data_IF_729782898992
#
_entry.id   IF_729782898992
#
_cell.length_a   1.000
_cell.length_b   1.000
_cell.length_c   1.000
_cell.angle_alpha   90.00
_cell.angle_beta   90.00
_cell.angle_gamma   90.00
#
_symmetry.space_group_name_H-M   'P 1'
#
loop_
_entity.id
_entity.type
_entity.pdbx_description
1 polymer ?
#
# COMPACT_ATOMS: atom_id res chain seq x y z
N UNK A 1 -2.18 29.24 -3.45
CA UNK A 1 -1.65 29.15 -2.02
C UNK A 1 -1.28 27.75 -2.34
N UNK A 2 -0.21 27.16 -2.40
CA UNK A 2 0.26 25.73 -1.86
C UNK A 2 -0.84 25.12 -0.87
N UNK A 3 -1.31 24.37 -0.27
CA UNK A 3 -2.18 23.74 0.45
C UNK A 3 -0.79 22.63 0.92
N UNK A 4 -0.85 22.86 2.46
CA UNK A 4 0.30 22.17 3.53
C UNK A 4 -0.34 20.72 3.31
N UNK A 5 0.32 20.08 2.89
CA UNK A 5 0.21 18.42 2.07
C UNK A 5 0.19 17.81 3.53
N UNK A 6 -1.08 17.80 4.48
CA UNK A 6 -1.23 17.29 6.00
C UNK A 6 -1.30 15.78 5.43
N UNK A 7 -0.39 14.97 4.76
CA UNK A 7 0.06 13.37 4.22
C UNK A 7 1.29 12.97 5.28
N UNK A 8 1.07 12.06 5.96
CA UNK A 8 2.13 11.35 6.78
C UNK A 8 2.25 10.02 6.34
N UNK A 9 3.57 9.12 6.01
CA UNK A 9 3.86 7.81 5.80
C UNK A 9 4.09 6.75 7.12
N UNK A 10 3.20 5.91 7.40
CA UNK A 10 3.23 5.47 8.59
C UNK A 10 3.68 3.78 8.51
N UNK A 11 4.12 2.98 9.17
CA UNK A 11 3.86 1.42 8.89
C UNK A 11 2.10 1.02 9.00
N UNK A 12 1.89 -0.28 8.04
CA UNK A 12 0.60 -0.45 7.72
C UNK A 12 0.37 -1.08 9.00
N UNK A 13 -1.02 -1.06 9.44
CA UNK A 13 -1.09 -1.43 10.59
C UNK A 13 -2.37 -2.49 10.40
N UNK A 14 -3.17 -3.58 10.65
CA UNK A 14 -3.69 -4.16 9.71
C UNK A 14 -5.82 -4.08 10.90
N UNK A 15 -5.23 -3.84 12.03
CA UNK A 15 -6.03 -3.40 13.42
C UNK A 15 -7.16 -2.21 12.81
N UNK A 16 -5.96 -1.09 12.50
CA UNK A 16 -6.65 0.24 12.09
C UNK A 16 -6.91 0.27 10.24
N UNK A 17 -6.10 -0.20 9.46
CA UNK A 17 -6.32 0.05 7.90
C UNK A 17 -6.88 -0.91 7.12
N UNK A 18 -7.02 -1.91 7.66
CA UNK A 18 -7.46 -3.06 6.73
C UNK A 18 -8.39 -2.92 5.72
N UNK A 19 -9.66 -2.12 6.66
CA UNK A 19 -10.88 -1.30 6.08
C UNK A 19 -10.89 -0.90 4.91
N UNK A 20 -10.10 0.46 5.00
CA UNK A 20 -9.75 1.50 4.09
C UNK A 20 -9.02 0.79 2.86
N UNK A 21 -7.80 0.03 3.39
CA UNK A 21 -7.05 -0.79 1.91
C UNK A 21 -8.20 -1.51 1.85
N UNK A 22 -8.80 -2.05 1.67
CA UNK A 22 -10.36 -2.97 1.04
C UNK A 22 -10.89 -2.23 0.13
N UNK A 23 -11.22 -0.89 0.96
CA UNK A 23 -12.18 -0.23 -0.03
C UNK A 23 -11.45 0.49 -1.37
N UNK A 24 -10.49 0.77 -1.49
CA UNK A 24 -9.63 1.17 -1.95
C UNK A 24 -9.08 0.05 -3.01
N UNK A 25 -8.56 -0.89 -2.35
CA UNK A 25 -8.21 -2.64 -3.70
C UNK A 25 -9.94 -2.71 -4.40
N UNK A 26 -11.05 -2.53 -3.56
CA UNK A 26 -12.34 -2.59 -4.72
C UNK A 26 -12.08 -1.79 -5.50
N UNK A 27 -12.50 -0.43 -5.83
CA UNK A 27 -12.17 0.69 -6.10
C UNK A 27 -11.57 0.25 -7.54
N UNK A 28 -10.07 -0.01 -7.14
CA UNK A 28 -9.10 -0.86 -8.34
C UNK A 28 -9.53 -1.72 -8.89
N UNK A 29 -10.02 -2.82 -8.82
CA UNK A 29 -10.34 -4.17 -8.81
C UNK A 29 -11.83 -3.72 -10.23
N UNK A 30 -12.47 -2.55 -9.20
CA UNK A 30 -14.29 -2.75 -10.37
C UNK A 30 -14.01 -1.68 -11.31
N UNK A 31 -12.72 -0.44 -11.18
CA UNK A 31 -12.96 0.43 -12.27
C UNK A 31 -11.54 1.00 -12.59
N UNK A 32 -10.84 0.09 -12.71
CA UNK A 32 -9.06 0.34 -13.07
C UNK A 32 -8.40 -1.07 -13.84
N UNK A 33 -7.36 -1.24 -14.16
CA UNK A 33 -6.62 -2.15 -14.91
C UNK A 33 -5.32 -2.01 -14.14
N UNK A 34 -5.17 -1.55 -12.38
CA UNK A 34 -4.26 -1.50 -12.03
C UNK A 34 -3.92 -2.60 -11.64
N UNK A 35 -4.68 -3.90 -11.46
CA UNK A 35 -4.80 -5.18 -10.68
C UNK A 35 -5.71 -6.22 -12.21
N UNK A 36 -5.31 -7.65 -12.04
CA UNK A 36 -5.48 -8.27 -12.91
C UNK A 36 -6.52 -9.03 -12.31
N UNK A 37 -6.95 -9.16 -11.03
CA UNK A 37 -8.52 -9.32 -10.29
C UNK A 37 -9.62 -9.18 -11.15
N UNK A 38 -10.38 -9.80 -11.14
CA UNK A 38 -12.02 -9.27 -11.33
C UNK A 38 -12.79 -8.93 -10.44
N UNK A 39 -12.99 -9.92 -9.83
CA UNK A 39 -13.63 -10.10 -8.21
C UNK A 39 -12.92 -9.60 -6.98
N UNK A 40 -13.64 -8.53 -6.48
CA UNK A 40 -12.91 -7.80 -5.09
C UNK A 40 -12.84 -9.03 -4.12
N UNK A 41 -12.09 -9.06 -3.58
CA UNK A 41 -11.32 -9.99 -2.80
C UNK A 41 -12.45 -9.21 -1.25
N UNK A 42 -12.53 -10.22 -0.11
CA UNK A 42 -13.38 -10.07 1.21
C UNK A 42 -12.28 -9.31 1.82
N UNK A 43 -12.59 -8.51 3.22
CA UNK A 43 -11.65 -7.47 3.58
C UNK A 43 -10.95 -9.00 4.98
N UNK A 44 -11.54 -10.03 4.74
CA UNK A 44 -10.94 -11.32 5.30
C UNK A 44 -9.51 -11.56 4.26
N UNK A 45 -10.02 -11.99 3.51
CA UNK A 45 -9.03 -12.28 2.23
C UNK A 45 -7.74 -11.13 2.34
N UNK A 46 -7.84 -9.63 2.39
CA UNK A 46 -6.88 -8.77 2.33
C UNK A 46 -6.28 -8.78 3.27
N UNK A 47 -6.86 -9.08 4.16
CA UNK A 47 -6.04 -9.28 5.32
C UNK A 47 -4.79 -10.27 5.75
N UNK A 48 -5.58 -11.55 4.97
CA UNK A 48 -4.87 -12.72 5.15
C UNK A 48 -3.24 -12.62 4.34
N UNK A 49 -3.68 -12.00 3.15
CA UNK A 49 -2.45 -11.74 1.90
C UNK A 49 -1.75 -10.66 2.90
N UNK A 50 -2.10 -9.65 3.70
CA UNK A 50 -0.80 -8.69 3.86
C UNK A 50 -0.37 -8.98 5.23
N UNK A 51 -0.91 -9.94 6.06
CA UNK A 51 -0.55 -10.37 7.13
C UNK A 51 0.80 -11.47 6.93
N UNK A 52 0.34 -12.39 5.71
CA UNK A 52 1.46 -13.45 4.59
C UNK A 52 3.10 -12.12 4.40
N UNK A 53 2.49 -10.88 4.03
CA UNK A 53 3.56 -10.25 3.70
C UNK A 53 4.17 -9.70 4.67
N UNK A 54 3.42 -9.39 5.72
CA UNK A 54 4.12 -8.57 7.06
C UNK A 54 5.11 -9.73 7.91
N UNK A 55 4.62 -10.67 7.80
CA UNK A 55 4.89 -11.84 8.41
C UNK A 55 6.61 -12.09 7.49
N UNK A 56 6.33 -12.16 6.47
CA UNK A 56 7.92 -12.29 5.91
C UNK A 56 8.47 -11.70 5.89
N UNK A 57 8.23 -10.45 6.49
CA UNK A 57 8.98 -8.94 6.65
C UNK A 57 9.19 -8.03 5.76
N UNK A 58 7.84 -8.27 4.59
CA UNK A 58 8.35 -7.14 3.40
C UNK A 58 7.47 -5.97 3.73
N UNK A 59 8.07 -4.63 3.54
CA UNK A 59 7.68 -3.43 3.82
C UNK A 59 5.99 -3.22 3.47
N UNK A 60 5.60 -2.60 4.14
CA UNK A 60 4.08 -2.61 3.93
C UNK A 60 3.80 -0.49 4.86
N UNK A 61 3.67 -0.11 4.25
CA UNK A 61 3.07 1.44 4.47
C UNK A 61 1.71 1.84 3.88
N UNK A 62 0.94 2.51 4.67
CA UNK A 62 -0.10 3.79 4.15
C UNK A 62 0.32 4.87 4.63
N UNK A 63 -0.60 5.67 3.65
CA UNK A 63 -0.38 7.39 3.26
C UNK A 63 -1.60 7.54 4.40
N UNK A 64 -1.59 8.62 5.35
CA UNK A 64 -2.44 8.90 6.15
C UNK A 64 -2.41 10.57 5.87
N UNK A 65 -4.04 10.82 5.91
CA UNK A 65 -4.78 12.40 6.04
C UNK A 65 -4.09 12.58 7.67
N UNK A 66 -3.71 13.53 8.44
CA UNK A 66 -3.34 14.08 9.36
C UNK A 66 -4.30 15.49 9.81
N UNK A 67 -5.02 15.65 8.76
CA UNK A 67 -6.42 17.13 9.08
C UNK A 67 -7.47 16.25 9.90
N UNK A 68 -8.23 14.99 9.83
CA UNK A 68 -8.91 14.72 10.40
C UNK A 68 -8.44 13.81 11.34
N UNK A 69 -7.96 13.76 13.18
CA UNK A 69 -7.64 13.20 14.26
C UNK A 69 -8.50 12.05 14.16
N UNK A 70 -9.80 12.16 14.36
CA UNK A 70 -10.58 11.13 15.17
C UNK A 70 -11.47 9.78 14.16
N UNK A 71 -10.78 9.92 12.55
CA UNK A 71 -10.83 8.69 11.43
C UNK A 71 -9.75 8.42 10.87
N UNK A 72 -9.61 7.19 10.77
CA UNK A 72 -8.80 6.59 10.28
C UNK A 72 -8.95 6.88 8.26
N UNK A 73 -7.99 7.61 7.91
CA UNK A 73 -8.12 8.74 6.56
C UNK A 73 -6.57 7.77 5.72
N UNK A 74 -6.98 6.39 5.80
CA UNK A 74 -6.00 6.27 4.68
C UNK A 74 -5.97 6.69 3.17
N UNK A 75 -5.47 7.74 2.75
CA UNK A 75 -5.21 8.06 1.29
C UNK A 75 -4.82 6.83 0.32
N UNK A 76 -4.20 5.84 1.11
CA UNK A 76 -3.22 4.49 -0.03
C UNK A 76 -2.51 3.89 1.22
N UNK A 77 -2.00 3.11 0.54
CA UNK A 77 -1.37 1.78 1.01
C UNK A 77 -0.34 1.66 -0.39
N UNK A 78 1.18 0.62 0.30
CA UNK A 78 1.97 -0.08 -0.92
C UNK A 78 2.33 -1.01 0.19
N UNK A 79 3.11 -2.20 -0.42
CA UNK A 79 3.59 -3.06 0.35
C UNK A 79 4.66 -3.48 -1.53
N UNK A 80 5.25 -4.70 -0.94
CA UNK A 80 6.05 -5.40 -1.63
C UNK A 80 6.32 -7.06 -1.38
N UNK A 81 5.99 -7.56 -2.54
CA UNK A 81 6.55 -9.09 -2.34
C UNK A 81 7.41 -9.74 -3.65
N UNK A 82 7.87 -11.23 -2.91
CA UNK A 82 8.60 -11.79 -3.47
C UNK A 82 8.17 -11.87 -5.59
N UNK A 83 9.37 -11.36 -6.32
CA UNK A 83 8.73 -11.31 -7.55
C UNK A 83 8.65 -12.97 -8.02
N UNK A 84 9.30 -13.74 -8.31
CA UNK A 84 9.28 -14.86 -8.51
C UNK A 84 9.78 -15.99 -7.29
N UNK A 85 9.18 -17.42 -7.50
CA UNK A 85 10.04 -18.22 -6.25
C UNK A 85 11.47 -18.81 -6.40
N UNK A 86 11.83 -18.16 -7.61
CA UNK A 86 13.12 -18.76 -8.01
C UNK A 86 14.25 -18.31 -6.93
N UNK A 87 15.19 -18.74 -6.89
CA UNK A 87 16.42 -17.89 -5.75
C UNK A 87 17.09 -17.25 -6.25
N UNK A 88 17.53 -17.46 -7.74
CA UNK A 88 18.29 -15.66 -8.41
C UNK A 88 17.20 -15.02 -8.37
N UNK A 89 16.03 -14.87 -8.05
CA UNK A 89 15.13 -13.50 -7.92
C UNK A 89 15.32 -13.27 -6.18
N UNK A 90 16.19 -13.48 -5.02
CA UNK A 90 15.79 -12.84 -3.74
C UNK A 90 16.13 -11.99 -3.65
N UNK A 91 16.95 -10.90 -4.67
CA UNK A 91 17.36 -9.43 -4.07
C UNK A 91 15.89 -8.63 -4.92
N UNK A 92 15.56 -9.33 -5.78
CA UNK A 92 13.95 -8.50 -6.68
C UNK A 92 12.54 -8.77 -5.82
N UNK A 93 12.18 -7.46 -5.84
CA UNK A 93 10.39 -7.51 -4.99
C UNK A 93 10.15 -7.15 -6.05
N UNK A 94 8.68 -7.41 -6.34
CA UNK A 94 7.37 -6.79 -7.34
C UNK A 94 6.96 -5.80 -6.37
N UNK A 95 6.62 -4.73 -6.27
CA UNK A 95 5.65 -3.55 -5.64
C UNK A 95 4.08 -3.44 -5.75
N UNK A 96 3.67 -3.18 -5.13
CA UNK A 96 2.22 -2.95 -5.55
C UNK A 96 1.96 -1.39 -4.44
N UNK A 97 1.05 -0.64 -5.57
CA UNK A 97 0.55 0.56 -4.84
C UNK A 97 -0.84 1.23 -5.57
N UNK A 98 -1.25 1.31 -4.82
CA UNK A 98 -3.01 1.65 -4.55
C UNK A 98 -3.32 3.06 -4.21
N UNK A 99 -3.75 4.24 -4.45
CA UNK A 99 -4.26 5.20 -4.01
C UNK A 99 -6.02 5.38 -4.47
N UNK A 100 -6.31 5.76 -2.85
CA UNK A 100 -7.97 6.16 -3.12
C UNK A 100 -7.96 7.47 -4.27
N UNK A 101 -9.24 6.83 -4.71
CA UNK A 101 -9.98 8.13 -5.53
C UNK A 101 -9.75 9.00 -5.48
N UNK A 102 -10.51 9.89 -3.86
CA UNK A 102 -10.48 10.87 -3.64
C UNK A 102 -9.10 11.05 -3.26
N UNK A 103 -8.16 11.10 -3.48
CA UNK A 103 -6.87 11.19 -2.81
C UNK A 103 -5.52 11.34 -3.97
N UNK A 104 -6.39 10.85 -5.04
CA UNK A 104 -5.52 11.31 -6.39
C UNK A 104 -4.80 12.01 -7.24
N UNK A 105 -3.87 12.31 -7.60
CA UNK A 105 -3.35 13.93 -7.89
C UNK A 105 -2.72 14.61 -6.98
N UNK A 106 -2.68 13.94 -5.33
CA UNK A 106 -2.06 14.67 -4.30
C UNK A 106 -0.54 14.33 -3.75
N UNK A 107 -0.18 13.29 -5.03
CA UNK A 107 1.40 13.14 -4.61
C UNK A 107 1.48 11.81 -3.56
N UNK A 108 0.21 11.50 -3.24
CA UNK A 108 0.02 9.99 -2.33
C UNK A 108 1.14 9.19 -2.77
N UNK A 109 0.48 8.58 -3.92
CA UNK A 109 1.61 7.57 -4.76
C UNK A 109 2.91 7.37 -4.86
N UNK A 110 3.53 9.43 -5.03
CA UNK A 110 5.13 9.45 -5.33
C UNK A 110 5.44 9.29 -3.73
N UNK A 111 4.82 9.48 -2.70
CA UNK A 111 5.19 9.42 -1.24
C UNK A 111 5.43 8.06 -0.78
N UNK A 112 4.49 7.76 -0.68
CA UNK A 112 4.26 5.83 -0.58
C UNK A 112 5.42 5.04 -1.18
N UNK A 113 5.65 5.45 -3.03
CA UNK A 113 6.94 4.64 -3.30
C UNK A 113 8.08 5.27 -3.15
N UNK A 114 8.26 6.18 -2.49
CA UNK A 114 9.32 6.55 -2.06
C UNK A 114 9.76 6.09 -0.45
N UNK A 115 8.81 5.99 -0.03
CA UNK A 115 8.67 4.64 1.33
C UNK A 115 9.32 3.41 1.45
N UNK A 116 8.85 2.75 0.20
CA UNK A 116 9.26 1.86 -0.61
C UNK A 116 10.43 1.57 -0.90
N UNK A 117 10.46 2.48 -2.14
CA UNK A 117 12.21 2.31 -2.20
C UNK A 117 13.14 2.29 -1.45
N UNK A 118 13.35 3.64 -0.47
CA UNK A 118 14.25 3.35 0.19
C UNK A 118 14.09 2.44 1.49
N UNK A 119 13.00 2.11 1.97
CA UNK A 119 13.07 0.49 2.70
C UNK A 119 13.20 -0.64 2.25
N UNK A 120 13.26 -0.64 0.51
CA UNK A 120 13.98 -1.94 -0.12
C UNK A 120 15.19 -1.90 -0.17
N UNK A 121 15.91 -0.57 -0.64
CA UNK A 121 17.18 -0.37 -0.55
C UNK A 121 17.97 -1.04 0.52
N UNK A 122 17.66 -0.44 1.79
CA UNK A 122 17.92 -0.66 3.22
C UNK A 122 18.30 -2.35 3.62
N UNK A 123 17.12 -2.71 3.13
CA UNK A 123 16.95 -4.32 3.49
C UNK A 123 17.35 -5.04 2.12
N UNK A 124 18.43 -4.48 0.88
CA UNK A 124 19.53 -4.58 0.45
C UNK A 124 19.26 -5.09 -0.67
N UNK A 125 17.98 -4.98 -1.67
CA UNK A 125 17.19 -5.57 -2.47
C UNK A 125 17.83 -4.53 -3.98
N UNK A 126 17.53 -5.45 -5.24
CA UNK A 126 18.39 -4.67 -6.28
C UNK A 126 17.15 -4.96 -7.38
#
# INVERSE_FOLDING_TARGET
MPQSTNIIIKPMSLSTDISAITEIYTDAVLRTTATYEIDPPSEEEMRHRLESVQAAGFPCFVAEDTSTPDSTSTLGYAYVSPYRPRPSYRFTVEHSVYVSSSARRRGVGRLLMRAIIRECERMGFR
#
